data_IF_785636276945
#
_entry.id   IF_785636276945
#
_cell.length_a   1.000
_cell.length_b   1.000
_cell.length_c   1.000
_cell.angle_alpha   90.00
_cell.angle_beta   90.00
_cell.angle_gamma   90.00
#
_symmetry.space_group_name_H-M   'P 1'
#
loop_
_entity.id
_entity.type
_entity.pdbx_description
1 polymer ?
#
# COMPACT_ATOMS: atom_id res chain seq x y z
N UNK A 1 18.89 -21.68 -27.60
CA UNK A 1 18.45 -21.07 -26.38
C UNK A 1 19.40 -20.95 -25.35
N UNK A 2 20.67 -19.87 -25.68
CA UNK A 2 21.17 -19.91 -24.50
C UNK A 2 21.14 -19.44 -23.38
N UNK A 3 21.44 -20.09 -21.87
CA UNK A 3 20.91 -20.06 -20.47
C UNK A 3 21.72 -18.22 -20.66
N UNK A 4 21.07 -17.51 -19.83
CA UNK A 4 21.03 -16.21 -19.63
C UNK A 4 22.21 -16.34 -18.51
N UNK A 5 23.67 -15.74 -18.66
CA UNK A 5 24.45 -15.69 -18.19
C UNK A 5 24.22 -15.10 -16.69
N UNK A 6 24.72 -15.76 -15.49
CA UNK A 6 24.46 -15.62 -14.23
C UNK A 6 24.88 -14.08 -13.52
N UNK A 7 23.74 -13.46 -13.36
CA UNK A 7 24.05 -12.37 -12.86
C UNK A 7 25.58 -12.46 -12.74
N UNK A 8 26.04 -11.25 -13.02
CA UNK A 8 27.14 -10.77 -12.69
C UNK A 8 27.00 -10.04 -11.21
N UNK A 9 28.45 -10.17 -10.32
CA UNK A 9 28.41 -9.86 -8.99
C UNK A 9 28.33 -8.50 -9.00
N UNK A 10 26.65 -7.99 -8.86
CA UNK A 10 26.68 -6.27 -9.68
C UNK A 10 26.61 -6.09 -8.12
N UNK A 11 26.93 -4.76 -7.78
CA UNK A 11 27.34 -4.15 -6.62
C UNK A 11 25.56 -3.94 -5.89
N UNK A 12 25.91 -4.14 -4.91
CA UNK A 12 24.78 -3.84 -3.55
C UNK A 12 24.11 -2.60 -3.70
N UNK A 13 25.23 -1.60 -3.63
CA UNK A 13 25.17 -0.32 -3.51
C UNK A 13 25.79 0.52 -4.75
N UNK A 14 25.09 1.58 -5.55
CA UNK A 14 25.55 2.30 -6.81
C UNK A 14 24.63 3.15 -6.70
N UNK A 15 25.05 4.45 -7.39
CA UNK A 15 24.73 5.83 -7.92
C UNK A 15 23.93 5.43 -9.08
N UNK A 16 22.65 6.15 -9.16
CA UNK A 16 21.46 5.91 -9.98
C UNK A 16 22.27 7.13 -11.26
N UNK A 17 23.14 6.75 -12.42
CA UNK A 17 23.41 6.99 -13.21
C UNK A 17 22.40 8.27 -14.35
N UNK A 18 21.37 8.10 -13.94
CA UNK A 18 20.38 8.72 -14.09
C UNK A 18 19.46 10.69 -13.28
N UNK A 19 19.75 10.22 -12.12
CA UNK A 19 19.51 10.57 -11.04
C UNK A 19 20.44 11.42 -10.42
N UNK A 20 21.52 10.44 -9.99
CA UNK A 20 22.43 10.60 -9.01
C UNK A 20 22.40 10.21 -7.80
N UNK A 21 21.06 9.97 -7.54
CA UNK A 21 20.86 8.92 -6.22
C UNK A 21 20.87 7.89 -5.59
N UNK A 22 21.83 7.50 -4.46
CA UNK A 22 22.14 6.33 -4.16
C UNK A 22 21.18 5.18 -3.74
N UNK A 23 21.39 4.35 -4.55
CA UNK A 23 20.41 3.05 -4.35
C UNK A 23 20.93 1.89 -3.86
N UNK A 24 20.75 1.25 -2.28
CA UNK A 24 21.18 0.13 -2.00
C UNK A 24 20.18 -1.23 -2.36
N UNK A 25 20.42 -2.22 -2.26
CA UNK A 25 19.90 -3.63 -2.61
C UNK A 25 19.94 -3.98 -1.22
N UNK A 26 18.45 -3.91 -0.48
CA UNK A 26 18.28 -4.59 0.67
C UNK A 26 18.00 -5.62 1.22
N UNK A 27 18.36 -6.61 0.18
CA UNK A 27 17.49 -8.40 0.33
C UNK A 27 18.69 -9.07 -0.55
N UNK A 28 18.47 -10.13 0.31
CA UNK A 28 19.77 -10.84 -0.40
C UNK A 28 19.34 -12.21 -1.24
N UNK A 29 17.96 -12.55 -0.72
CA UNK A 29 17.39 -13.99 -1.01
C UNK A 29 16.23 -13.79 -2.27
N UNK A 30 16.76 -13.88 -3.63
CA UNK A 30 15.76 -13.59 -4.63
C UNK A 30 13.99 -14.37 -4.34
N UNK A 31 13.30 -13.40 -4.88
CA UNK A 31 11.98 -13.47 -4.44
C UNK A 31 11.43 -12.42 -3.07
N UNK A 32 12.08 -12.01 -2.28
CA UNK A 32 12.15 -11.01 -1.37
C UNK A 32 11.36 -9.89 -1.86
N UNK A 33 10.04 -10.12 -0.92
CA UNK A 33 9.58 -8.27 -1.22
C UNK A 33 8.90 -7.82 0.38
N UNK A 34 9.03 -6.17 0.44
CA UNK A 34 8.42 -4.94 1.28
C UNK A 34 6.76 -5.58 1.09
N UNK A 35 6.19 -5.12 2.45
CA UNK A 35 4.75 -5.15 2.35
C UNK A 35 4.44 -3.89 1.43
N UNK A 36 2.84 -4.46 1.77
CA UNK A 36 1.78 -2.98 0.61
C UNK A 36 2.02 -1.51 1.22
N UNK A 37 2.06 -0.69 0.43
CA UNK A 37 2.65 0.34 0.89
C UNK A 37 1.88 1.44 2.01
N UNK A 38 0.24 1.07 1.89
CA UNK A 38 -0.23 1.36 3.60
C UNK A 38 0.60 0.33 4.88
N UNK A 39 0.42 -0.57 4.99
CA UNK A 39 1.16 -1.34 6.06
C UNK A 39 2.84 -1.33 6.51
N UNK A 40 2.10 -0.64 7.93
CA UNK A 40 3.74 -0.29 8.34
C UNK A 40 4.56 -1.71 8.70
N UNK A 41 5.24 -1.36 8.12
CA UNK A 41 7.08 -2.52 7.92
C UNK A 41 7.88 -2.34 8.74
N UNK A 42 8.24 -1.01 10.05
CA UNK A 42 9.37 -1.08 10.49
C UNK A 42 9.09 -1.69 12.49
N UNK A 43 10.55 -1.93 12.90
CA UNK A 43 10.34 -2.47 13.77
C UNK A 43 9.87 -0.76 14.96
N UNK A 44 10.22 -1.31 16.15
CA UNK A 44 9.98 0.02 16.91
C UNK A 44 11.26 0.84 17.06
N UNK A 45 11.14 1.97 16.84
CA UNK A 45 12.14 3.05 16.42
C UNK A 45 12.36 3.12 15.30
N UNK A 46 11.93 1.80 14.33
CA UNK A 46 12.10 2.78 12.64
C UNK A 46 13.43 2.12 12.05
N UNK A 47 14.25 1.60 12.54
CA UNK A 47 15.54 1.15 12.36
C UNK A 47 15.59 0.12 11.35
N UNK A 48 15.05 -0.84 11.10
CA UNK A 48 14.53 -2.11 10.80
C UNK A 48 13.19 -2.50 10.45
N UNK A 49 13.46 -2.57 8.68
CA UNK A 49 12.48 -2.76 7.63
C UNK A 49 12.39 -4.62 7.92
N UNK A 50 11.06 -4.52 7.91
CA UNK A 50 10.08 -5.74 7.67
C UNK A 50 10.40 -6.48 6.22
N UNK A 51 10.77 -7.57 5.87
CA UNK A 51 10.98 -8.27 4.52
C UNK A 51 10.22 -9.42 4.77
N UNK A 52 9.80 -9.81 3.63
CA UNK A 52 8.89 -11.43 3.21
C UNK A 52 9.57 -12.44 2.21
N UNK A 53 10.06 -13.67 2.52
CA UNK A 53 10.68 -14.52 1.65
C UNK A 53 9.65 -16.17 1.73
N UNK A 54 10.36 -16.15 0.30
CA UNK A 54 9.73 -18.34 0.82
C UNK A 54 10.54 -18.68 1.95
N UNK A 55 11.74 -18.50 2.58
CA UNK A 55 11.94 -18.71 3.51
C UNK A 55 11.43 -18.54 4.89
N UNK A 56 10.80 -17.34 4.95
CA UNK A 56 10.15 -16.80 5.87
C UNK A 56 9.71 -15.33 6.05
N UNK A 57 9.77 -14.52 7.21
CA UNK A 57 10.35 -13.39 7.94
C UNK A 57 11.87 -12.89 7.81
N UNK A 58 12.23 -11.66 7.57
CA UNK A 58 13.52 -11.05 7.36
C UNK A 58 13.36 -9.56 8.43
N UNK A 59 14.31 -9.21 9.11
CA UNK A 59 14.33 -7.91 9.06
C UNK A 59 15.51 -7.27 8.57
N UNK A 60 15.81 -5.97 7.71
CA UNK A 60 17.17 -5.40 7.30
C UNK A 60 16.88 -4.06 8.52
N UNK A 61 18.42 -4.18 8.70
CA UNK A 61 19.14 -2.96 9.45
C UNK A 61 19.37 -2.10 7.91
N UNK A 62 18.36 -0.85 7.98
CA UNK A 62 17.99 0.29 6.85
C UNK A 62 19.62 0.90 6.82
N UNK A 63 20.77 1.07 7.59
CA UNK A 63 21.45 1.64 7.65
C UNK A 63 22.84 0.86 7.41
N UNK A 64 22.86 -0.18 7.59
CA UNK A 64 23.93 -1.19 7.45
C UNK A 64 23.78 -2.34 6.24
N UNK A 65 22.35 -2.33 6.11
CA UNK A 65 21.78 -3.50 5.07
C UNK A 65 21.90 -5.42 6.07
N UNK A 66 22.39 -5.15 7.34
CA UNK A 66 22.16 -5.96 8.08
C UNK A 66 20.91 -6.90 7.73
N UNK A 67 20.78 -8.25 7.48
CA UNK A 67 19.67 -8.91 7.99
C UNK A 67 19.82 -10.09 8.91
N UNK A 68 18.75 -9.84 9.59
CA UNK A 68 18.21 -10.96 10.51
C UNK A 68 16.89 -11.62 10.41
N UNK A 69 17.05 -13.07 10.26
CA UNK A 69 16.10 -14.00 9.92
C UNK A 69 15.46 -14.31 11.40
N UNK A 70 14.30 -14.13 11.42
CA UNK A 70 13.35 -14.01 12.46
C UNK A 70 12.10 -14.91 12.50
N UNK A 71 11.81 -15.61 11.47
CA UNK A 71 10.73 -16.67 11.51
C UNK A 71 11.04 -17.89 10.48
N UNK A 72 10.98 -18.56 10.59
CA UNK A 72 11.07 -19.67 9.80
C UNK A 72 9.89 -20.11 9.09
N UNK A 73 10.12 -20.57 7.85
CA UNK A 73 9.13 -20.91 6.85
C UNK A 73 7.72 -20.20 6.56
N UNK A 74 7.27 -20.33 5.64
CA UNK A 74 5.88 -19.46 5.34
C UNK A 74 5.06 -19.25 6.65
N UNK A 75 4.50 -17.74 6.88
CA UNK A 75 3.59 -17.42 7.55
C UNK A 75 1.95 -16.98 6.37
N UNK A 76 1.09 -17.12 6.65
CA UNK A 76 0.19 -16.68 6.19
C UNK A 76 -0.19 -15.13 5.49
N UNK A 77 -0.93 -14.82 6.28
CA UNK A 77 -0.99 -13.00 5.61
C UNK A 77 -0.15 -12.29 6.77
N UNK A 78 0.91 -11.59 6.29
CA UNK A 78 1.43 -10.34 7.14
C UNK A 78 0.36 -9.18 7.14
N UNK A 79 0.02 -9.13 8.29
CA UNK A 79 -0.66 -7.85 8.46
C UNK A 79 -0.08 -6.44 8.39
N UNK A 80 1.11 -6.24 9.97
CA UNK A 80 1.53 -5.10 9.96
C UNK A 80 2.69 -5.14 11.26
N UNK A 81 3.85 -4.77 11.31
CA UNK A 81 4.64 -4.32 12.35
C UNK A 81 3.93 -3.13 13.72
N UNK A 82 3.74 -3.70 14.77
CA UNK A 82 3.29 -3.30 16.13
C UNK A 82 4.06 -1.58 16.12
N UNK A 83 3.89 -0.37 15.88
CA UNK A 83 3.56 1.03 16.20
C UNK A 83 4.68 0.96 17.49
N UNK A 84 4.27 0.34 18.71
CA UNK A 84 4.57 0.39 20.05
C UNK A 84 5.89 -0.09 20.32
N UNK A 85 5.26 -1.87 20.11
CA UNK A 85 6.03 -2.96 20.87
C UNK A 85 7.03 -3.76 19.73
N UNK A 86 7.05 -2.92 17.65
CA UNK A 86 7.36 -3.57 17.28
C UNK A 86 7.16 -5.37 16.81
N UNK A 87 6.06 -5.69 17.37
CA UNK A 87 6.05 -6.94 16.91
C UNK A 87 5.05 -7.44 15.74
N UNK A 88 5.66 -8.37 15.39
CA UNK A 88 4.94 -8.56 13.81
C UNK A 88 3.65 -9.44 13.85
N UNK A 89 2.34 -8.90 12.80
CA UNK A 89 1.43 -9.35 13.05
C UNK A 89 1.25 -9.90 11.88
N UNK A 90 0.38 -11.24 11.86
CA UNK A 90 0.13 -11.76 10.90
C UNK A 90 -0.95 -12.84 11.44
N UNK A 91 -1.85 -13.04 10.05
CA UNK A 91 -3.28 -13.99 10.13
C UNK A 91 -2.74 -15.14 9.75
N UNK A 92 -2.77 -16.44 10.30
CA UNK A 92 -2.99 -17.69 9.74
C UNK A 92 -3.84 -19.22 10.43
N UNK A 93 -4.54 -19.39 9.82
CA UNK A 93 -5.35 -20.44 9.91
C UNK A 93 -6.49 -20.11 11.04
N UNK A 94 -7.03 -18.77 10.53
CA UNK A 94 -8.17 -18.30 11.75
C UNK A 94 -7.52 -17.72 12.96
N UNK A 95 -6.43 -17.32 13.08
CA UNK A 95 -5.89 -17.15 14.30
C UNK A 95 -4.98 -15.20 13.73
N UNK A 96 -5.22 -14.51 14.72
CA UNK A 96 -4.01 -13.59 14.80
C UNK A 96 -3.13 -13.89 15.39
N UNK A 97 -1.77 -14.08 15.31
CA UNK A 97 -0.40 -14.05 16.28
C UNK A 97 0.55 -12.92 16.16
N UNK A 98 1.14 -12.58 17.07
CA UNK A 98 2.51 -11.84 17.20
C UNK A 98 3.48 -12.18 17.70
N UNK A 99 4.49 -12.49 16.87
CA UNK A 99 5.87 -12.76 16.60
C UNK A 99 6.61 -11.66 17.38
N UNK A 100 7.11 -11.64 18.15
CA UNK A 100 8.25 -11.28 18.79
C UNK A 100 9.85 -11.10 17.66
N UNK A 101 10.18 -10.18 17.65
CA UNK A 101 11.48 -10.09 16.79
C UNK A 101 12.82 -10.26 17.40
N UNK A 102 12.40 -10.40 19.16
CA UNK A 102 13.91 -10.26 19.49
C UNK A 102 13.97 -11.82 19.75
N UNK A 103 12.94 -12.32 20.94
CA UNK A 103 12.91 -13.65 21.43
C UNK A 103 12.67 -14.74 20.17
N UNK A 104 11.99 -14.36 18.36
CA UNK A 104 11.89 -15.02 17.42
C UNK A 104 10.59 -16.40 18.25
N UNK A 105 9.70 -15.76 19.02
CA UNK A 105 8.62 -16.29 19.41
C UNK A 105 7.33 -16.22 19.06
N UNK A 106 6.89 -16.86 18.43
CA UNK A 106 4.90 -16.27 18.41
C UNK A 106 4.13 -16.72 19.14
N UNK A 107 3.40 -15.80 19.67
CA UNK A 107 1.86 -16.43 20.01
C UNK A 107 0.59 -15.82 19.59
N UNK A 108 -0.38 -17.26 19.74
CA UNK A 108 -1.60 -16.68 19.14
C UNK A 108 -2.38 -15.69 20.07
N UNK A 109 -2.93 -14.41 19.50
CA UNK A 109 -3.13 -13.08 20.34
C UNK A 109 -4.82 -13.27 19.91
N UNK A 110 -5.08 -13.87 18.96
CA UNK A 110 -7.07 -13.46 18.81
C UNK A 110 -7.17 -14.83 18.01
N UNK A 111 -8.47 -15.34 18.01
CA UNK A 111 -8.75 -16.19 17.21
C UNK A 111 -10.10 -15.20 16.40
N UNK A 112 -9.97 -15.49 15.13
CA UNK A 112 -11.18 -14.82 13.91
C UNK A 112 -12.35 -15.52 13.63
N UNK A 113 -13.57 -14.82 13.52
CA UNK A 113 -14.64 -15.45 12.93
C UNK A 113 -14.40 -16.50 11.79
N UNK A 114 -15.22 -17.08 11.85
CA UNK A 114 -15.16 -18.14 10.54
C UNK A 114 -15.53 -17.38 9.13
N UNK A 115 -14.25 -17.84 8.63
CA UNK A 115 -13.91 -17.24 7.59
C UNK A 115 -13.28 -15.62 7.03
N UNK A 116 -13.22 -15.27 8.60
CA UNK A 116 -12.49 -14.24 8.42
C UNK A 116 -11.37 -13.68 8.49
N UNK A 117 -10.93 -12.35 7.85
CA UNK A 117 -9.78 -12.45 7.28
C UNK A 117 -9.16 -10.57 8.38
N UNK A 118 -7.81 -10.71 8.83
CA UNK A 118 -7.85 -9.72 9.80
C UNK A 118 -6.77 -9.09 8.65
N UNK A 119 -7.06 -7.39 8.47
CA UNK A 119 -6.35 -6.51 7.44
C UNK A 119 -5.39 -5.60 8.25
N UNK A 120 -5.63 -5.32 9.85
CA UNK A 120 -4.71 -4.23 9.95
C UNK A 120 -4.88 -4.17 11.84
N UNK A 121 -4.51 -3.64 12.36
CA UNK A 121 -3.91 -3.85 13.54
C UNK A 121 -3.93 -2.18 13.97
N UNK A 122 -4.67 -1.46 14.84
CA UNK A 122 -4.63 -0.27 15.61
C UNK A 122 -3.27 0.04 16.49
N UNK A 123 -3.32 1.63 16.55
CA UNK A 123 -1.84 2.24 16.82
C UNK A 123 -1.70 1.88 18.16
N UNK A 124 -2.47 1.85 19.05
CA UNK A 124 -2.41 0.89 19.95
C UNK A 124 -1.83 -0.40 20.87
N UNK A 125 -2.39 -1.39 19.30
CA UNK A 125 -2.09 -2.75 19.50
C UNK A 125 -3.14 -3.44 20.38
N UNK A 126 -4.14 -3.24 20.40
CA UNK A 126 -5.50 -3.67 21.23
C UNK A 126 -6.36 -4.61 20.68
N UNK A 127 -6.92 -4.14 18.95
CA UNK A 127 -7.44 -4.21 17.94
C UNK A 127 -7.23 -4.58 16.77
N UNK A 128 -7.59 -5.69 16.08
CA UNK A 128 -7.11 -6.54 15.16
C UNK A 128 -8.81 -5.82 13.97
N UNK A 129 -9.07 -5.32 13.16
CA UNK A 129 -10.07 -5.32 11.75
C UNK A 129 -9.81 -6.05 11.03
N UNK A 130 -10.89 -6.75 10.39
CA UNK A 130 -10.70 -7.40 9.23
C UNK A 130 -12.54 -7.63 9.06
N UNK A 131 -12.93 -8.59 7.93
CA UNK A 131 -14.24 -8.53 7.50
C UNK A 131 -14.12 -10.17 6.91
N UNK A 132 -15.35 -10.94 6.86
CA UNK A 132 -15.87 -12.16 6.89
C UNK A 132 -17.00 -11.95 6.02
N UNK A 133 -17.44 -12.91 5.17
CA UNK A 133 -18.70 -12.88 3.69
C UNK A 133 -19.68 -13.80 4.68
N UNK A 134 -20.78 -13.59 5.09
CA UNK A 134 -21.68 -14.33 6.09
C UNK A 134 -22.49 -15.43 5.07
N UNK A 135 -22.69 -16.96 5.45
CA UNK A 135 -23.24 -17.87 4.74
C UNK A 135 -21.86 -18.55 4.08
N UNK A 136 -22.15 -19.45 3.15
CA UNK A 136 -21.10 -19.91 2.19
C UNK A 136 -20.15 -19.10 1.87
N UNK A 137 -19.22 -19.11 1.53
CA UNK A 137 -17.97 -18.58 1.04
C UNK A 137 -17.27 -19.10 0.32
N UNK A 138 -17.48 -20.24 -0.16
CA UNK A 138 -17.33 -20.75 -1.95
C UNK A 138 -17.93 -20.51 -2.36
N UNK A 139 -17.79 -19.11 -3.69
CA UNK A 139 -18.04 -18.85 -4.73
C UNK A 139 -16.55 -18.46 -5.72
N UNK A 140 -16.39 -20.08 -6.59
CA UNK A 140 -15.70 -20.00 -7.25
C UNK A 140 -15.98 -19.47 -8.61
N UNK A 141 -16.82 -18.84 -8.92
CA UNK A 141 -16.99 -17.91 -10.02
C UNK A 141 -16.68 -16.29 -9.53
N UNK A 142 -16.53 -16.45 -8.40
CA UNK A 142 -16.16 -14.55 -7.88
C UNK A 142 -14.78 -14.72 -7.35
N UNK A 143 -13.94 -15.95 -7.32
CA UNK A 143 -12.50 -15.82 -7.26
C UNK A 143 -11.72 -15.87 -8.76
N UNK A 144 -10.01 -14.89 -8.60
CA UNK A 144 -9.79 -14.55 -9.78
C UNK A 144 -9.15 -15.73 -10.56
N UNK A 145 -9.52 -16.21 -11.31
CA UNK A 145 -8.73 -16.73 -12.84
C UNK A 145 -7.56 -16.56 -13.04
N UNK A 146 -6.73 -16.95 -12.45
CA UNK A 146 -5.34 -16.65 -12.67
C UNK A 146 -4.61 -17.48 -13.13
N UNK A 147 -3.53 -17.37 -14.03
CA UNK A 147 -3.49 -18.34 -15.91
C UNK A 147 -2.15 -19.36 -14.61
N UNK A 148 -2.81 -20.88 -14.90
CA UNK A 148 -1.92 -21.84 -14.56
C UNK A 148 -0.37 -21.73 -13.98
N UNK A 149 -0.19 -22.42 -13.53
CA UNK A 149 1.93 -21.97 -13.66
C UNK A 149 2.10 -23.38 -15.06
N UNK A 150 3.06 -22.84 -15.50
CA UNK A 150 4.05 -23.53 -16.46
C UNK A 150 4.39 -25.03 -16.05
N UNK A 151 4.11 -25.84 -16.79
CA UNK A 151 4.74 -27.33 -16.74
C UNK A 151 6.17 -27.01 -16.19
N UNK A 152 6.39 -27.65 -14.47
CA UNK A 152 7.80 -27.12 -14.25
C UNK A 152 7.70 -26.12 -13.40
N UNK A 153 7.00 -25.54 -13.03
CA UNK A 153 6.39 -24.49 -12.16
C UNK A 153 6.77 -23.22 -12.80
N UNK A 154 7.35 -22.13 -11.99
CA UNK A 154 7.98 -20.82 -12.12
C UNK A 154 9.14 -20.84 -12.05
N UNK A 155 9.95 -20.01 -12.90
CA UNK A 155 11.49 -20.31 -12.76
C UNK A 155 12.18 -18.76 -12.17
N UNK A 156 13.32 -18.34 -11.33
CA UNK A 156 13.43 -17.02 -11.31
C UNK A 156 13.89 -16.22 -12.45
N UNK A 157 13.04 -15.54 -12.65
CA UNK A 157 12.67 -14.17 -13.21
C UNK A 157 11.44 -14.45 -14.51
N UNK A 158 10.73 -15.45 -14.45
CA UNK A 158 9.92 -15.60 -15.18
C UNK A 158 8.48 -14.87 -14.31
N UNK A 159 7.67 -14.23 -15.06
CA UNK A 159 6.87 -13.03 -14.62
C UNK A 159 5.85 -13.82 -13.94
N UNK A 160 5.52 -13.46 -12.45
CA UNK A 160 4.70 -14.08 -11.54
C UNK A 160 3.53 -14.13 -11.98
N UNK A 161 2.69 -15.62 -12.30
CA UNK A 161 1.35 -15.26 -12.92
C UNK A 161 0.53 -15.02 -11.17
N UNK A 162 0.01 -14.09 -11.29
CA UNK A 162 -0.42 -13.53 -9.95
C UNK A 162 0.48 -12.44 -9.77
N UNK A 163 0.63 -11.66 -10.22
CA UNK A 163 1.70 -10.25 -10.21
C UNK A 163 0.13 -9.24 -9.67
N UNK A 164 0.26 -8.12 -9.57
CA UNK A 164 -0.97 -7.41 -8.54
C UNK A 164 -1.79 -6.90 -9.95
N UNK A 165 -1.44 -7.03 -11.29
CA UNK A 165 -2.01 -7.26 -12.82
C UNK A 165 -2.14 -8.38 -13.34
N UNK A 166 -3.54 -8.97 -13.66
CA UNK A 166 -3.39 -10.35 -14.07
C UNK A 166 -4.79 -10.39 -15.01
N UNK A 167 -5.12 -10.70 -16.24
CA UNK A 167 -6.01 -10.33 -17.25
C UNK A 167 -7.57 -10.32 -16.64
N UNK A 168 -7.82 -11.45 -15.72
CA UNK A 168 -9.37 -11.32 -15.36
C UNK A 168 -9.60 -10.58 -13.53
N UNK A 169 -8.59 -9.73 -13.32
CA UNK A 169 -8.70 -8.66 -12.09
C UNK A 169 -10.18 -7.91 -12.82
N UNK A 170 -10.40 -7.33 -13.52
CA UNK A 170 -11.29 -6.43 -13.75
C UNK A 170 -12.62 -6.94 -13.76
N UNK A 171 -12.31 -8.64 -14.26
CA UNK A 171 -14.03 -9.04 -14.85
C UNK A 171 -14.63 -9.88 -13.29
N UNK A 172 -13.11 -10.07 -12.48
CA UNK A 172 -13.64 -10.44 -11.20
C UNK A 172 -13.96 -9.56 -10.57
N UNK A 173 -13.85 -8.00 -10.04
CA UNK A 173 -14.39 -7.46 -9.70
C UNK A 173 -15.65 -6.92 -10.08
N UNK A 174 -15.95 -7.14 -11.06
CA UNK A 174 -17.57 -6.69 -12.07
C UNK A 174 -18.22 -7.40 -11.19
N UNK A 175 -17.98 -9.00 -11.09
CA UNK A 175 -18.88 -10.46 -10.40
C UNK A 175 -19.00 -10.49 -8.99
N UNK A 176 -17.74 -9.85 -8.22
CA UNK A 176 -17.98 -9.39 -7.15
C UNK A 176 -19.22 -8.28 -6.70
N UNK A 177 -18.80 -7.62 -7.51
CA UNK A 177 -19.63 -5.55 -7.36
C UNK A 177 -21.23 -6.54 -7.62
N UNK A 178 -21.24 -7.02 -8.46
CA UNK A 178 -22.51 -7.61 -8.76
C UNK A 178 -23.32 -8.53 -8.00
N UNK A 179 -22.57 -9.21 -7.34
CA UNK A 179 -22.84 -10.47 -6.49
C UNK A 179 -23.36 -9.90 -4.76
N UNK A 180 -23.08 -8.25 -4.88
CA UNK A 180 -23.37 -7.86 -3.19
C UNK A 180 -23.96 -9.04 -2.47
N UNK A 181 -22.77 -9.67 -2.23
CA UNK A 181 -22.43 -11.17 -1.23
C UNK A 181 -22.93 -9.54 0.42
N UNK A 182 -23.20 -10.54 1.25
CA UNK A 182 -23.33 -10.00 2.65
C UNK A 182 -22.11 -10.32 3.22
N UNK A 183 -21.61 -8.72 3.70
CA UNK A 183 -20.41 -9.02 4.55
C UNK A 183 -20.25 -7.81 5.50
N UNK A 184 -19.35 -8.66 6.68
CA UNK A 184 -19.23 -7.69 8.09
C UNK A 184 -17.99 -7.30 8.29
N UNK A 185 -17.96 -6.50 8.60
CA UNK A 185 -16.64 -5.50 9.33
C UNK A 185 -16.71 -6.02 10.48
N UNK A 186 -15.99 -6.71 11.28
CA UNK A 186 -15.34 -6.93 12.38
C UNK A 186 -14.22 -6.34 13.14
N UNK A 187 -14.01 -6.33 14.32
CA UNK A 187 -13.06 -6.32 15.51
C UNK A 187 -12.83 -7.34 15.96
N UNK A 188 -11.19 -7.32 16.77
CA UNK A 188 -11.07 -8.66 17.47
C UNK A 188 -9.98 -7.83 18.82
N UNK A 189 -10.51 -8.22 19.94
CA UNK A 189 -9.48 -7.25 21.03
C UNK A 189 -8.56 -8.40 21.33
N UNK A 190 -6.85 -7.76 20.93
CA UNK A 190 -6.16 -8.67 21.03
C UNK A 190 -5.72 -9.12 22.61
N UNK A 191 -6.17 -8.78 23.35
CA UNK A 191 -6.10 -9.05 24.92
C UNK A 191 -7.15 -10.02 25.29
N UNK A 192 -8.38 -9.85 24.95
CA UNK A 192 -9.64 -10.72 25.83
C UNK A 192 -10.17 -11.51 24.48
N UNK A 193 -9.73 -11.45 23.46
CA UNK A 193 -9.88 -12.56 22.23
C UNK A 193 -11.89 -12.16 22.35
N UNK A 194 -12.54 -10.80 22.51
CA UNK A 194 -13.64 -10.72 22.05
C UNK A 194 -13.84 -10.03 21.22
N UNK A 195 -14.87 -10.79 20.15
CA UNK A 195 -14.49 -10.00 18.91
C UNK A 195 -15.98 -9.82 18.84
N UNK A 196 -16.35 -8.37 17.75
CA UNK A 196 -17.37 -7.58 18.26
C UNK A 196 -17.64 -7.29 16.10
N UNK A 197 -18.89 -7.59 15.94
CA UNK A 197 -19.31 -6.83 14.59
C UNK A 197 -19.30 -5.31 14.78
N UNK A 198 -19.07 -5.08 13.61
CA UNK A 198 -19.28 -3.21 13.57
C UNK A 198 -20.01 -2.61 12.36
N UNK A 199 -19.87 -3.61 11.50
CA UNK A 199 -20.83 -3.20 9.92
C UNK A 199 -21.44 -4.21 9.14
N UNK A 200 -22.53 -4.26 9.06
CA UNK A 200 -22.82 -5.29 8.11
C UNK A 200 -22.95 -4.39 7.01
N UNK A 201 -23.36 -5.16 5.53
CA UNK A 201 -22.96 -4.03 4.61
C UNK A 201 -23.09 -5.80 3.19
N UNK A 202 -23.77 -4.85 2.32
CA UNK A 202 -23.55 -5.63 0.83
C UNK A 202 -22.48 -5.53 -0.13
N UNK A 203 -21.63 -4.05 0.36
CA UNK A 203 -20.85 -3.68 -0.72
C UNK A 203 -19.24 -4.53 -0.29
N UNK A 204 -18.64 -4.91 -1.39
CA UNK A 204 -17.62 -5.44 -0.84
C UNK A 204 -16.40 -4.84 -0.18
N UNK A 205 -15.76 -5.06 0.36
CA UNK A 205 -15.37 -4.40 1.59
C UNK A 205 -13.82 -4.50 1.96
N UNK A 206 -12.85 -3.74 1.87
CA UNK A 206 -11.32 -4.22 1.90
C UNK A 206 -10.63 -3.17 2.28
N UNK A 207 -9.51 -2.93 2.04
CA UNK A 207 -8.28 -1.83 2.41
C UNK A 207 -8.13 -1.35 3.93
N UNK A 208 -8.19 -1.84 4.93
CA UNK A 208 -8.70 -1.73 5.95
C UNK A 208 -7.47 -0.94 6.81
N UNK A 209 -7.53 0.09 7.50
CA UNK A 209 -6.56 0.91 7.85
C UNK A 209 -6.75 1.74 8.76
N UNK A 210 -5.97 1.06 10.19
CA UNK A 210 -6.54 2.33 11.48
C UNK A 210 -5.77 3.42 11.14
N UNK A 211 -6.38 4.48 11.82
CA UNK A 211 -5.36 5.73 11.91
C UNK A 211 -4.29 5.54 12.73
N UNK A 212 -2.96 6.18 12.37
CA UNK A 212 -2.15 5.77 13.02
C UNK A 212 -1.94 6.58 14.74
N UNK A 213 -2.91 7.44 14.70
CA UNK A 213 -2.82 7.93 16.15
C UNK A 213 -4.53 8.15 16.65
N UNK A 214 -5.32 8.05 16.11
CA UNK A 214 -6.25 7.40 16.48
C UNK A 214 -6.96 6.01 16.77
N UNK A 215 -6.56 5.09 17.96
CA UNK A 215 -6.98 3.10 17.88
C UNK A 215 -8.11 3.04 17.66
N UNK A 216 -9.05 3.82 17.52
CA UNK A 216 -10.67 3.75 17.11
C UNK A 216 -11.40 4.02 15.81
N UNK A 217 -10.61 4.65 15.04
CA UNK A 217 -10.75 5.61 13.65
C UNK A 217 -10.23 4.68 12.48
N UNK A 218 -11.10 3.87 11.78
CA UNK A 218 -10.85 2.93 10.68
C UNK A 218 -11.29 3.27 9.35
N UNK A 219 -10.07 3.62 8.40
CA UNK A 219 -10.13 3.87 7.33
C UNK A 219 -10.65 2.52 6.64
N UNK A 220 -11.29 2.29 5.31
CA UNK A 220 -11.69 1.02 4.85
C UNK A 220 -12.22 1.43 3.15
N UNK A 221 -12.31 0.52 2.57
CA UNK A 221 -12.65 0.82 1.21
C UNK A 221 -13.67 0.12 0.65
N UNK A 222 -14.99 0.63 -0.20
CA UNK A 222 -15.60 0.07 -1.10
C UNK A 222 -14.96 -0.39 -2.24
N UNK A 223 -14.67 -1.81 -2.53
CA UNK A 223 -13.99 -2.69 -3.52
C UNK A 223 -14.65 -2.78 -4.45
N UNK A 224 -14.19 -2.85 -5.98
CA UNK A 224 -14.76 -2.88 -7.47
C UNK A 224 -14.55 -1.97 -8.36
N UNK A 225 -15.08 -1.91 -9.66
CA UNK A 225 -14.47 -0.83 -10.71
C UNK A 225 -14.03 0.16 -10.04
N UNK A 226 -13.01 1.25 -9.79
CA UNK A 226 -12.92 2.30 -9.11
C UNK A 226 -14.33 3.35 -9.79
N UNK A 227 -14.08 3.74 -10.86
CA UNK A 227 -15.30 4.45 -11.70
C UNK A 227 -16.87 4.23 -11.27
N UNK A 228 -16.98 3.00 -10.86
CA UNK A 228 -18.65 2.72 -10.68
C UNK A 228 -19.22 2.74 -9.10
N UNK A 229 -18.08 3.59 -8.03
CA UNK A 229 -18.64 3.54 -6.68
C UNK A 229 -17.72 4.75 -5.86
N UNK A 230 -18.02 4.98 -4.74
CA UNK A 230 -17.81 5.91 -4.01
C UNK A 230 -16.61 5.14 -3.68
N UNK A 231 -15.50 5.28 -2.92
CA UNK A 231 -14.43 3.77 -2.10
C UNK A 231 -14.00 4.24 -1.08
N UNK A 232 -13.72 5.43 -0.69
CA UNK A 232 -13.12 5.81 0.55
C UNK A 232 -13.89 5.97 1.80
N UNK A 233 -13.86 5.54 2.47
CA UNK A 233 -15.08 5.28 3.55
C UNK A 233 -14.01 5.63 5.15
N UNK A 234 -14.85 6.10 6.37
CA UNK A 234 -14.07 6.46 7.48
C UNK A 234 -15.17 5.55 8.36
N UNK A 235 -14.46 5.06 9.60
CA UNK A 235 -15.98 4.44 10.95
C UNK A 235 -15.03 4.43 11.99
N UNK A 236 -15.96 5.01 12.96
CA UNK A 236 -15.67 4.74 14.41
C UNK A 236 -15.63 2.95 14.92
N UNK A 237 -15.01 2.70 15.45
CA UNK A 237 -15.20 1.07 15.50
C UNK A 237 -15.74 1.19 17.30
N UNK A 238 -15.54 2.11 17.70
CA UNK A 238 -16.49 2.22 18.93
C UNK A 238 -17.82 2.83 19.29
N UNK A 239 -18.38 2.41 18.11
CA UNK A 239 -20.02 2.13 17.75
C UNK A 239 -20.34 3.80 17.91
N UNK A 240 -19.63 4.90 18.09
CA UNK A 240 -20.13 6.40 18.18
C UNK A 240 -20.60 7.11 17.16
N UNK A 241 -20.16 6.20 15.67
CA UNK A 241 -20.63 7.49 14.39
C UNK A 241 -21.01 6.35 13.36
N UNK A 242 -21.76 6.93 12.10
CA UNK A 242 -22.48 5.85 11.48
C UNK A 242 -21.02 6.07 10.59
N UNK A 243 -20.82 4.96 8.74
CA UNK A 243 -19.83 5.77 8.60
C UNK A 243 -20.06 6.99 7.43
N UNK A 244 -18.72 7.27 7.25
CA UNK A 244 -18.57 8.31 6.17
C UNK A 244 -17.84 8.22 5.32
N UNK A 245 -18.35 9.12 4.18
CA UNK A 245 -17.61 9.25 2.80
C UNK A 245 -16.75 9.97 2.85
N UNK A 246 -15.29 9.73 2.34
CA UNK A 246 -14.53 10.64 2.74
C UNK A 246 -14.37 11.54 0.70
N UNK A 247 -14.58 10.68 0.16
CA UNK A 247 -14.50 11.64 -0.92
C UNK A 247 -15.36 11.03 -2.00
N UNK A 248 -16.96 11.62 -2.37
CA UNK A 248 -18.02 11.81 -3.33
C UNK A 248 -17.60 12.18 -4.89
N UNK A 249 -17.35 11.23 -5.52
CA UNK A 249 -17.40 11.35 -6.94
C UNK A 249 -18.56 12.48 -7.77
N UNK A 250 -17.86 13.19 -8.27
CA UNK A 250 -18.68 14.19 -9.07
C UNK A 250 -18.69 14.43 -10.68
N UNK A 251 -18.28 13.61 -11.45
CA UNK A 251 -18.39 13.01 -12.00
C UNK A 251 -17.78 11.36 -12.74
N UNK A 252 -18.58 11.69 -14.29
CA UNK A 252 -18.44 9.93 -14.60
C UNK A 252 -17.01 10.07 -14.65
N UNK A 253 -16.41 8.79 -14.99
CA UNK A 253 -15.40 7.97 -14.64
C UNK A 253 -14.11 8.51 -14.07
N UNK A 254 -14.85 9.07 -13.07
CA UNK A 254 -13.86 9.79 -11.76
C UNK A 254 -13.23 8.42 -10.57
N UNK A 255 -12.10 8.68 -10.56
CA UNK A 255 -11.76 7.54 -9.46
C UNK A 255 -11.04 8.31 -8.28
N UNK A 256 -10.72 7.40 -7.07
CA UNK A 256 -10.19 7.79 -5.93
C UNK A 256 -9.94 6.61 -5.22
N UNK A 257 -8.46 6.16 -5.64
CA UNK A 257 -7.71 5.10 -5.06
C UNK A 257 -6.88 5.23 -4.41
N UNK A 258 -6.51 3.64 -3.60
CA UNK A 258 -5.21 3.70 -2.66
C UNK A 258 -5.01 4.66 -1.91
N UNK A 259 -5.78 4.55 -1.56
CA UNK A 259 -6.01 5.50 -0.26
C UNK A 259 -4.69 4.82 1.21
N UNK A 260 -4.37 6.00 1.51
CA UNK A 260 -3.46 5.73 2.76
C UNK A 260 -3.25 7.25 3.90
N UNK A 261 -3.35 7.13 4.82
CA UNK A 261 -2.98 7.70 6.28
C UNK A 261 -1.42 8.52 6.03
N UNK A 262 -1.74 9.85 6.48
CA UNK A 262 -0.57 10.73 7.03
C UNK A 262 0.48 9.78 8.32
N UNK A 263 1.41 10.33 8.58
CA UNK A 263 1.82 9.37 9.66
C UNK A 263 1.66 10.34 11.02
N UNK A 264 0.71 11.14 10.99
CA UNK A 264 0.12 11.30 12.44
C UNK A 264 -1.06 11.50 12.34
N UNK A 265 -1.48 11.07 11.20
CA UNK A 265 -3.00 10.34 11.36
C UNK A 265 -4.53 11.66 11.56
N UNK A 266 -4.08 12.85 10.28
CA UNK A 266 -4.67 13.74 10.36
C UNK A 266 -5.24 13.49 8.67
N UNK A 267 -4.94 13.58 7.67
CA UNK A 267 -4.70 13.69 6.61
C UNK A 267 -5.23 12.11 6.08
N UNK A 268 -6.19 11.92 5.20
CA UNK A 268 -6.11 10.50 4.28
C UNK A 268 -5.65 11.56 3.10
N UNK A 269 -4.90 10.66 2.23
CA UNK A 269 -4.87 11.01 0.70
C UNK A 269 -4.80 9.69 0.03
N UNK A 270 -5.30 9.91 -1.69
CA UNK A 270 -5.84 9.21 -2.11
C UNK A 270 -5.20 9.32 -3.73
N UNK A 271 -4.94 8.33 -4.43
CA UNK A 271 -4.87 8.33 -6.41
C UNK A 271 -6.47 9.45 -6.51
N UNK A 272 -6.12 10.73 -7.46
CA UNK A 272 -7.76 10.99 -8.02
C UNK A 272 -7.88 11.60 -9.32
N UNK A 273 -8.60 10.68 -10.07
CA UNK A 273 -8.30 11.28 -11.33
C UNK A 273 -9.75 11.72 -11.74
N UNK A 274 -9.77 12.71 -12.63
CA UNK A 274 -10.34 14.12 -12.87
C UNK A 274 -10.50 13.97 -14.00
N UNK A 275 -11.18 12.91 -15.89
CA UNK A 275 -11.52 11.34 -14.92
C UNK A 275 -10.23 11.02 -14.78
N UNK A 276 -10.56 9.31 -14.86
CA UNK A 276 -9.74 8.22 -14.74
C UNK A 276 -8.70 8.55 -16.33
N UNK A 277 -7.33 8.72 -15.77
CA UNK A 277 -6.51 8.77 -17.18
C UNK A 277 -6.23 10.06 -17.70
N UNK A 278 -6.90 11.07 -17.69
CA UNK A 278 -7.15 12.55 -17.72
C UNK A 278 -6.26 13.50 -16.86
N UNK A 279 -7.12 13.58 -16.13
CA UNK A 279 -6.31 14.55 -15.29
C UNK A 279 -5.53 14.03 -13.32
N UNK A 280 -4.53 14.33 -13.41
CA UNK A 280 -3.92 13.67 -11.98
C UNK A 280 -4.07 14.21 -10.70
N UNK A 281 -4.02 13.83 -9.55
CA UNK A 281 -3.94 14.61 -8.61
C UNK A 281 -4.00 13.50 -7.15
N UNK A 282 -3.07 13.88 -6.51
CA UNK A 282 -3.16 13.62 -4.99
C UNK A 282 -3.96 14.18 -4.20
N UNK A 283 -5.51 13.38 -4.00
CA UNK A 283 -6.18 14.03 -3.04
C UNK A 283 -6.17 14.16 -2.00
N UNK A 284 -6.79 14.77 -0.90
CA UNK A 284 -6.57 14.84 0.74
C UNK A 284 -7.49 15.22 1.39
N UNK A 285 -7.88 14.72 2.07
CA UNK A 285 -8.69 15.19 3.60
C UNK A 285 -8.40 15.10 5.06
N UNK A 286 -8.75 16.67 5.58
CA UNK A 286 -8.12 16.31 6.55
C UNK A 286 -9.39 15.77 7.21
N UNK A 287 -9.38 14.94 8.56
CA UNK A 287 -10.27 14.19 9.24
C UNK A 287 -10.88 14.94 10.61
N UNK A 288 -10.09 15.97 10.76
CA UNK A 288 -10.81 16.65 11.81
C UNK A 288 -10.79 18.10 11.20
N UNK A 289 -10.73 18.52 10.38
CA UNK A 289 -11.30 20.21 9.92
C UNK A 289 -12.35 19.61 8.85
N UNK A 290 -12.45 18.57 8.07
CA UNK A 290 -13.37 18.82 6.87
C UNK A 290 -12.10 19.25 5.55
N UNK A 291 -10.76 19.87 5.76
CA UNK A 291 -10.16 20.67 4.90
C UNK A 291 -9.79 19.40 3.85
N UNK A 292 -9.71 20.06 2.42
CA UNK A 292 -9.15 19.60 1.25
C UNK A 292 -8.53 20.31 0.51
N UNK A 293 -7.58 19.64 0.09
CA UNK A 293 -6.52 19.68 -0.35
C UNK A 293 -6.24 18.37 -1.67
N UNK A 294 -5.92 19.14 -3.29
CA UNK A 294 -5.72 18.33 -4.50
C UNK A 294 -4.38 18.69 -5.24
N UNK A 295 -3.43 17.78 -5.23
CA UNK A 295 -1.97 18.20 -5.47
C UNK A 295 -1.92 17.94 -7.28
N UNK A 296 -2.10 18.52 -7.80
CA UNK A 296 -1.86 18.34 -9.85
C UNK A 296 -0.59 18.04 -9.94
N UNK A 297 -0.94 16.93 -11.01
CA UNK A 297 0.45 16.15 -10.96
C UNK A 297 0.05 16.59 -12.81
N UNK A 298 1.23 16.81 -13.56
CA UNK A 298 1.29 16.46 -14.76
C UNK A 298 1.20 14.60 -15.05
N UNK A 299 0.40 13.96 -16.14
CA UNK A 299 -0.03 12.71 -16.64
C UNK A 299 1.20 12.24 -16.76
N UNK A 300 2.81 12.44 -17.21
CA UNK A 300 4.03 11.71 -17.09
C UNK A 300 4.39 11.43 -15.41
N UNK A 301 4.07 12.14 -14.53
CA UNK A 301 4.06 12.36 -13.14
C UNK A 301 3.20 10.94 -12.13
N UNK A 302 2.39 10.63 -12.71
CA UNK A 302 1.31 9.84 -12.26
C UNK A 302 2.08 8.21 -11.84
N UNK A 303 1.54 8.21 -10.52
CA UNK A 303 2.07 7.09 -10.05
C UNK A 303 1.34 6.25 -9.42
N UNK A 304 1.27 4.67 -9.41
CA UNK A 304 0.06 4.21 -9.07
C UNK A 304 0.06 4.22 -7.22
N UNK A 305 0.99 3.94 -6.30
CA UNK A 305 0.80 4.16 -5.22
C UNK A 305 1.61 5.64 -5.05
N UNK A 306 1.05 6.35 -4.14
CA UNK A 306 1.49 7.35 -3.00
C UNK A 306 1.93 7.28 -2.00
N UNK A 307 2.78 8.00 -1.19
CA UNK A 307 3.48 7.71 0.14
C UNK A 307 3.85 9.31 0.47
N UNK A 308 3.98 9.68 1.89
CA UNK A 308 4.08 10.76 2.42
C UNK A 308 5.39 10.39 3.69
N UNK A 309 6.02 11.49 3.25
CA UNK A 309 7.54 12.06 4.26
C UNK A 309 6.82 11.79 5.50
N UNK A 310 7.32 10.99 6.85
CA UNK A 310 7.18 11.52 7.79
C UNK A 310 7.17 13.13 8.51
N UNK A 311 7.20 13.87 8.30
CA UNK A 311 6.79 15.32 8.47
C UNK A 311 5.82 15.51 7.69
N UNK A 312 5.37 14.93 6.68
CA UNK A 312 4.20 15.45 5.54
C UNK A 312 4.61 16.59 4.35
N UNK A 313 6.02 16.63 4.95
CA UNK A 313 6.39 17.81 3.42
C UNK A 313 6.61 17.31 2.07
N UNK A 314 7.10 16.26 1.93
CA UNK A 314 7.60 15.42 0.88
C UNK A 314 6.50 14.45 0.35
N UNK A 315 6.34 14.03 -1.02
CA UNK A 315 5.71 12.54 -1.24
C UNK A 315 6.86 11.89 -2.22
N UNK A 316 6.27 10.91 -2.09
CA UNK A 316 6.62 9.62 -3.35
C UNK A 316 5.96 9.00 -3.97
N UNK A 317 6.29 8.66 -5.54
CA UNK A 317 5.66 8.01 -6.43
C UNK A 317 6.37 6.78 -6.82
N UNK A 318 5.56 5.71 -7.05
CA UNK A 318 6.39 4.43 -7.51
C UNK A 318 6.57 4.02 -9.00
N UNK A 319 5.86 5.05 -9.85
CA UNK A 319 5.58 5.40 -11.08
C UNK A 319 4.66 4.34 -11.82
N UNK A 320 4.91 4.17 -13.03
CA UNK A 320 4.12 3.12 -13.82
C UNK A 320 4.29 3.16 -15.27
N UNK A 321 4.07 1.83 -15.63
CA UNK A 321 4.34 1.15 -17.12
C UNK A 321 3.59 1.64 -17.99
N UNK A 322 3.32 2.45 -19.04
CA UNK A 322 2.48 2.59 -20.04
C UNK A 322 1.23 1.44 -20.07
N UNK A 323 0.10 0.99 -19.87
CA UNK A 323 -1.05 -0.07 -19.94
C UNK A 323 -1.66 0.61 -21.48
N UNK A 324 -1.51 0.36 -22.39
CA UNK A 324 -2.23 0.30 -23.71
C UNK A 324 -4.27 0.56 -23.43
N UNK A 325 -4.43 -0.16 -22.45
CA UNK A 325 -5.76 -0.10 -22.00
C UNK A 325 -6.10 1.75 -21.36
N UNK A 326 -4.92 2.19 -21.15
CA UNK A 326 -5.18 3.38 -20.13
C UNK A 326 -4.72 4.45 -21.66
N UNK A 327 -5.53 5.21 -22.34
CA UNK A 327 -5.68 5.73 -23.07
C UNK A 327 -4.39 7.08 -23.80
N UNK A 328 -3.46 6.61 -22.22
CA UNK A 328 -2.37 7.84 -22.29
C UNK A 328 -0.74 7.64 -22.40
N UNK A 329 -0.22 8.01 -23.83
CA UNK A 329 1.15 8.23 -24.31
C UNK A 329 1.64 9.07 -23.37
N UNK A 330 1.48 10.18 -22.40
CA UNK A 330 2.14 10.08 -21.15
C UNK A 330 2.10 9.64 -20.16
N UNK A 331 2.26 8.52 -20.08
CA UNK A 331 2.79 7.36 -19.10
C UNK A 331 4.31 6.97 -19.49
N UNK A 332 4.61 6.81 -20.84
CA UNK A 332 5.75 6.43 -21.41
C UNK A 332 6.81 7.02 -20.37
N UNK A 333 7.34 8.22 -19.76
CA UNK A 333 7.74 8.70 -19.01
C UNK A 333 7.67 8.62 -17.39
N UNK A 334 6.53 7.34 -17.16
CA UNK A 334 6.33 7.34 -15.94
C UNK A 334 7.29 6.10 -15.25
N UNK A 335 8.12 5.54 -15.76
CA UNK A 335 8.92 4.54 -15.13
C UNK A 335 10.09 5.22 -13.84
N UNK A 336 9.62 5.44 -13.31
CA UNK A 336 10.71 6.29 -12.37
C UNK A 336 10.05 6.02 -10.55
N UNK A 337 10.82 6.04 -9.54
CA UNK A 337 10.48 6.14 -8.15
C UNK A 337 10.46 7.67 -8.19
N UNK A 338 9.74 8.55 -8.20
CA UNK A 338 9.40 10.15 -7.96
C UNK A 338 9.52 10.67 -6.16
N UNK A 339 10.24 11.75 -6.24
CA UNK A 339 9.87 12.29 -4.58
C UNK A 339 9.13 13.63 -5.56
N UNK A 340 8.12 13.89 -4.48
CA UNK A 340 7.42 15.27 -5.08
C UNK A 340 7.58 16.07 -3.98
N UNK A 341 7.26 17.55 -4.69
CA UNK A 341 7.43 18.74 -3.10
C UNK A 341 6.37 19.55 -3.09
N UNK A 342 5.62 19.48 -2.79
CA UNK A 342 4.03 20.40 -2.66
C UNK A 342 4.09 21.96 -2.69
N UNK A 343 3.42 22.24 -3.91
CA UNK A 343 3.73 24.13 -3.70
C UNK A 343 2.33 24.38 -3.85
N UNK A 344 2.00 25.05 -2.55
CA UNK A 344 0.58 25.41 -2.65
C UNK A 344 0.37 26.83 -3.46
N UNK A 345 -0.90 26.68 -3.78
CA UNK A 345 -1.45 28.13 -4.79
C UNK A 345 -1.81 29.12 -4.43
N UNK A 346 -1.51 29.83 -3.48
CA UNK A 346 -2.10 31.18 -2.76
C UNK A 346 -2.66 32.01 -3.59
N UNK A 347 -3.91 31.86 -2.76
CA UNK A 347 -4.84 32.51 -2.65
C UNK A 347 -4.73 34.35 -2.96
N UNK A 348 -5.33 34.68 -3.73
CA UNK A 348 -5.79 35.92 -4.18
C UNK A 348 -5.99 36.95 -2.79
N UNK A 349 -5.98 38.34 -2.86
CA UNK A 349 -6.60 39.14 -1.83
C UNK A 349 -7.76 39.33 -2.31
N UNK A 350 -8.76 39.00 -1.20
CA UNK A 350 -10.26 39.08 -1.11
C UNK A 350 -10.99 38.12 -1.30
N UNK A 351 -10.59 36.97 -0.88
CA UNK A 351 -11.47 35.57 -0.54
C UNK A 351 -12.42 36.00 0.63
N UNK A 352 -13.21 35.44 0.35
CA UNK A 352 -14.89 35.56 1.57
C UNK A 352 -14.69 33.90 2.15
N UNK A 353 -14.98 34.41 3.83
CA UNK A 353 -15.65 33.29 4.45
C UNK A 353 -15.94 31.95 3.42
N UNK A 354 -16.81 32.48 2.46
CA UNK A 354 -17.34 31.33 2.04
C UNK A 354 -16.51 30.45 1.26
N UNK A 355 -15.34 30.94 1.22
CA UNK A 355 -14.49 29.68 0.56
C UNK A 355 -13.20 28.75 0.94
N UNK A 356 -13.60 29.14 2.50
CA UNK A 356 -12.67 28.38 3.38
C UNK A 356 -13.52 26.76 3.52
N UNK A 357 -14.14 26.47 2.87
CA UNK A 357 -15.27 25.19 2.64
C UNK A 357 -14.59 24.23 1.17
N UNK A 358 -14.05 25.07 0.09
CA UNK A 358 -13.16 24.84 -0.96
C UNK A 358 -12.29 23.96 -0.77
N UNK A 359 -12.42 23.18 -2.14
CA UNK A 359 -10.82 22.56 -2.27
C UNK A 359 -9.88 23.79 -2.63
N UNK A 360 -8.55 23.33 -1.69
CA UNK A 360 -7.14 23.86 -1.65
C UNK A 360 -6.49 23.28 -3.23
N UNK A 361 -5.88 24.09 -4.35
CA UNK A 361 -4.86 23.58 -5.02
C UNK A 361 -3.92 23.73 -4.73
N UNK A 362 -2.95 22.22 -4.99
CA UNK A 362 -1.44 22.35 -4.95
C UNK A 362 -0.38 22.04 -6.61
N UNK A 363 0.48 22.08 -6.88
CA UNK A 363 0.89 21.91 -7.40
C UNK A 363 2.54 20.17 -7.01
N UNK A 364 2.26 19.60 -7.75
CA UNK A 364 3.63 18.60 -7.23
C UNK A 364 4.76 18.90 -8.13
N UNK A 365 5.66 19.51 -7.79
CA UNK A 365 7.21 19.47 -8.09
C UNK A 365 7.90 18.57 -8.04
N UNK A 366 8.00 17.41 -9.66
CA UNK A 366 8.71 15.98 -9.18
C UNK A 366 10.17 15.95 -9.23
N UNK A 367 10.40 15.50 -8.73
CA UNK A 367 12.30 14.60 -8.97
C UNK A 367 12.47 13.54 -8.71
N UNK A 368 12.62 12.87 -9.87
CA UNK A 368 13.26 11.48 -10.49
C UNK A 368 14.63 11.00 -9.35
N UNK A 369 14.07 10.10 -8.87
CA UNK A 369 15.25 9.34 -7.65
C UNK A 369 15.43 8.04 -8.75
N UNK A 370 14.72 7.05 -9.24
CA UNK A 370 15.60 5.86 -9.44
C UNK A 370 14.92 5.51 -11.33
N UNK A 371 15.59 4.90 -11.96
CA UNK A 371 15.49 4.66 -13.15
C UNK A 371 14.77 3.55 -12.80
N UNK A 372 13.45 3.43 -13.48
CA UNK A 372 12.74 1.72 -13.62
C UNK A 372 12.12 1.49 -14.86
N UNK A 373 13.02 2.10 -15.91
CA UNK A 373 12.80 1.64 -17.25
C UNK A 373 12.95 0.07 -17.85
N UNK A 374 13.90 -0.38 -16.76
CA UNK A 374 13.88 -2.36 -16.92
C UNK A 374 12.89 -3.16 -15.39
N UNK A 375 12.38 -2.09 -15.08
CA UNK A 375 10.93 -3.04 -14.53
C UNK A 375 10.22 -3.63 -15.10
N UNK A 376 9.64 -4.49 -14.51
CA UNK A 376 8.38 -4.95 -15.08
C UNK A 376 7.16 -4.68 -14.12
N UNK A 377 6.15 -4.00 -14.70
CA UNK A 377 4.72 -3.77 -13.66
C UNK A 377 3.80 -4.66 -13.74
N UNK A 378 4.16 -5.66 -14.33
CA UNK A 378 3.37 -6.85 -13.87
C UNK A 378 3.36 -6.99 -12.01
N UNK A 379 4.51 -6.34 -11.85
CA UNK A 379 4.77 -6.03 -10.27
C UNK A 379 4.50 -4.66 -10.06
N UNK A 380 4.02 -4.09 -8.35
CA UNK A 380 4.09 -2.90 -8.26
C UNK A 380 5.16 -2.80 -7.49
N UNK A 381 5.92 -1.31 -7.65
CA UNK A 381 7.08 -1.34 -6.41
C UNK A 381 6.62 -1.20 -5.03
N UNK A 382 5.48 -0.10 -4.41
CA UNK A 382 5.18 -0.14 -3.36
C UNK A 382 5.93 0.79 -2.64
N UNK A 383 6.08 1.80 -3.52
CA UNK A 383 7.41 2.95 -2.48
C UNK A 383 6.73 3.23 -1.19
N UNK A 384 8.06 3.40 -0.09
CA UNK A 384 7.30 3.52 1.31
C UNK A 384 8.23 4.28 1.62
N UNK A 385 8.14 5.68 2.40
CA UNK A 385 9.21 6.56 2.94
C UNK A 385 9.95 5.57 4.61
N UNK A 386 11.20 5.41 4.94
CA UNK A 386 11.63 4.85 6.41
C UNK A 386 11.18 6.02 7.26
N UNK A 387 10.40 5.65 8.41
CA UNK A 387 10.52 6.68 9.80
C UNK A 387 11.05 7.80 9.84
N UNK A 388 12.88 7.51 9.23
CA UNK A 388 13.34 9.26 9.51
C UNK A 388 13.71 9.58 8.22
N UNK A 389 12.21 9.34 7.25
CA UNK A 389 12.39 10.06 6.10
C UNK A 389 13.33 10.27 5.08
N UNK A 390 14.46 9.56 5.46
CA UNK A 390 15.78 9.62 4.39
C UNK A 390 15.75 8.77 3.43
N UNK A 391 15.16 7.76 3.34
CA UNK A 391 15.14 6.70 2.29
C UNK A 391 13.75 6.15 1.74
N UNK A 392 13.82 6.22 0.41
CA UNK A 392 12.25 5.53 0.18
C UNK A 392 12.38 3.72 -0.43
N UNK A 393 11.97 3.34 0.47
CA UNK A 393 11.99 1.62 0.04
C UNK A 393 11.08 1.43 -0.69
N UNK A 394 11.59 0.69 -1.69
CA UNK A 394 10.60 -0.12 -2.84
C UNK A 394 10.98 -1.50 -3.09
N UNK A 395 10.33 -2.43 -3.72
CA UNK A 395 10.20 -3.77 -4.54
C UNK A 395 10.47 -3.55 -6.15
N UNK A 396 11.50 -4.12 -6.57
CA UNK A 396 11.79 -4.23 -8.32
C UNK A 396 12.49 -5.56 -8.65
N UNK A 397 12.12 -5.92 -9.60
CA UNK A 397 12.19 -7.12 -10.77
C UNK A 397 13.43 -6.28 -11.80
N UNK A 398 14.14 -5.34 -11.41
CA UNK A 398 14.58 -4.39 -12.82
C UNK A 398 16.04 -5.21 -12.78
N UNK A 399 16.40 -6.21 -11.79
CA UNK A 399 17.81 -6.92 -11.83
C UNK A 399 17.65 -8.21 -12.14
N UNK A 400 16.39 -8.73 -12.31
CA UNK A 400 15.95 -10.25 -12.81
C UNK A 400 15.00 -10.49 -11.43
N UNK A 401 15.24 -11.23 -10.47
CA UNK A 401 14.74 -11.31 -9.39
C UNK A 401 13.51 -10.18 -8.80
N UNK A 402 12.81 -10.30 -8.00
CA UNK A 402 11.99 -9.73 -7.42
C UNK A 402 12.87 -9.56 -6.08
N UNK A 403 13.46 -8.03 -5.94
CA UNK A 403 14.33 -7.54 -4.68
C UNK A 403 13.27 -6.72 -3.98
N UNK A 404 14.13 -6.10 -2.47
CA UNK A 404 13.67 -5.52 -2.11
C UNK A 404 15.22 -3.43 -2.20
N UNK A 405 14.56 -2.87 -2.26
CA UNK A 405 15.19 -1.75 -2.95
C UNK A 405 15.75 -0.20 -1.64
N UNK A 406 16.20 0.18 -1.28
CA UNK A 406 16.10 1.91 -0.70
C UNK A 406 16.84 2.69 -1.25
N UNK A 407 16.19 3.72 -2.22
CA UNK A 407 16.92 4.93 -2.66
C UNK A 407 16.89 5.83 -1.65
N UNK A 408 18.20 6.38 -1.38
CA UNK A 408 18.33 8.11 -1.00
C UNK A 408 17.51 9.35 -1.36
N UNK A 409 16.52 10.05 -0.34
CA UNK A 409 16.07 10.95 -0.87
C UNK A 409 16.72 12.21 -1.01
N UNK A 410 18.14 12.08 -0.90
CA UNK A 410 19.14 13.20 -0.56
C UNK A 410 20.07 12.92 -2.10
N UNK A 411 20.58 13.69 -2.65
CA UNK A 411 21.31 13.22 -3.42
C UNK A 411 23.20 12.96 -3.07
N UNK A 412 23.26 12.23 -4.03
CA UNK A 412 24.48 11.84 -3.54
C UNK A 412 25.87 12.90 -3.38
N UNK A 413 26.68 13.13 -2.31
CA UNK A 413 28.02 14.61 -3.06
C UNK A 413 28.92 13.93 -3.59
#
# INVERSE_FOLDING_TARGET
>A
MQNPAPAANLPREWIDPATGHRIVQLSTEPGTNSLYFTQYAYTAGGTKLLMTSRRGIDLVTIATGEIEHVHEGHVGRVIQTGRRTGAIYYDQGGFVYALDPATRTSRQVAKLPSNGTAFAINCDETLAAGSYTVGETDHPELAPRRPQPPPGGYKPGDPMPGGDNYPDKHAMMDRRLAARLPMVLFTVNLQSGECKDVLHTTDWIDHFQFSPSDPTLLMYAHEGRQWKLDRVWLLRVDGKSQPMLVHQRTMRMEIAVHEYWSNDGQWIYYDLQTPLSEDFWIGSYNVYSGKRIWYHLPPNHWSVHYNTSPDGTLFSGDGSDPDPAVHYAAQKDAKWIFLFRPELIVNQPGETPDQENMIQVARMIPERLVDLSKHDYSLEPNGNFTPDGKWIVFRSNMRGPIEVYAVEVAKAK
#
